data_IF_179333781005
#
_entry.id   IF_179333781005
#
_cell.length_a   1.000
_cell.length_b   1.000
_cell.length_c   1.000
_cell.angle_alpha   90.00
_cell.angle_beta   90.00
_cell.angle_gamma   90.00
#
_symmetry.space_group_name_H-M   'P 1'
#
loop_
_entity.id
_entity.type
_entity.pdbx_description
1 polymer ?
#
# COMPACT_ATOMS: atom_id res chain seq x y z
N UNK A 1 25.48 -39.68 -30.35
CA UNK A 1 27.44 -38.33 -30.34
C UNK A 1 26.61 -36.94 -30.15
N UNK A 2 26.31 -36.32 -29.12
CA UNK A 2 27.14 -35.71 -28.26
C UNK A 2 27.25 -34.54 -28.39
N UNK A 3 26.48 -33.48 -27.42
CA UNK A 3 26.61 -33.06 -26.52
C UNK A 3 26.02 -31.54 -25.93
N UNK A 4 24.85 -31.41 -25.75
CA UNK A 4 24.99 -30.06 -24.82
C UNK A 4 26.37 -29.50 -24.31
N UNK A 5 25.97 -28.06 -24.45
CA UNK A 5 26.19 -27.17 -22.92
C UNK A 5 25.08 -26.36 -22.50
N UNK A 6 24.73 -27.05 -20.99
CA UNK A 6 24.39 -26.34 -20.19
C UNK A 6 24.01 -25.38 -19.73
N UNK A 7 23.01 -23.93 -19.82
CA UNK A 7 22.70 -22.86 -18.81
C UNK A 7 22.53 -22.90 -17.26
N UNK A 8 23.85 -22.54 -16.34
CA UNK A 8 23.93 -22.73 -15.16
C UNK A 8 24.94 -21.72 -14.51
N UNK A 9 25.29 -20.34 -15.77
CA UNK A 9 26.42 -19.09 -15.21
C UNK A 9 25.71 -18.21 -15.20
N UNK A 10 24.84 -17.55 -15.37
CA UNK A 10 23.72 -16.55 -14.98
C UNK A 10 23.75 -15.72 -13.41
N UNK A 11 24.07 -16.88 -12.73
CA UNK A 11 23.46 -16.11 -11.24
C UNK A 11 24.48 -15.91 -10.39
N UNK A 12 25.79 -16.35 -10.65
CA UNK A 12 27.07 -15.68 -10.01
C UNK A 12 26.64 -14.12 -10.73
N UNK A 13 26.91 -13.40 -11.36
CA UNK A 13 27.31 -12.20 -12.30
C UNK A 13 26.83 -10.52 -11.55
N UNK A 14 25.42 -10.89 -10.76
CA UNK A 14 24.93 -9.74 -10.11
C UNK A 14 25.24 -9.62 -8.64
N UNK A 15 25.98 -10.36 -8.05
CA UNK A 15 26.37 -9.92 -6.44
C UNK A 15 27.66 -9.19 -6.53
N UNK A 16 28.45 -8.67 -7.73
CA UNK A 16 30.08 -8.43 -7.84
C UNK A 16 29.95 -7.07 -8.03
N UNK A 17 28.58 -6.23 -8.25
CA UNK A 17 28.35 -4.51 -8.82
C UNK A 17 28.54 -3.84 -7.85
N UNK A 18 28.49 -4.21 -6.66
CA UNK A 18 28.38 -3.69 -5.18
C UNK A 18 29.71 -3.32 -4.26
N UNK A 19 30.95 -3.54 -4.97
CA UNK A 19 32.09 -3.56 -4.39
C UNK A 19 32.99 -2.50 -4.55
N UNK A 20 32.53 -1.36 -4.73
CA UNK A 20 33.12 -0.34 -5.67
C UNK A 20 32.94 1.19 -4.22
N UNK A 21 32.57 1.39 -3.38
CA UNK A 21 32.83 2.27 -2.28
C UNK A 21 34.21 2.37 -1.24
N UNK A 22 34.63 3.33 -1.58
CA UNK A 22 36.32 3.52 -0.95
C UNK A 22 36.14 3.58 0.50
N UNK A 23 36.41 2.59 1.30
CA UNK A 23 37.06 2.44 2.54
C UNK A 23 38.00 2.68 2.79
N UNK A 24 38.21 4.07 3.48
CA UNK A 24 39.34 4.74 3.91
C UNK A 24 39.55 4.30 5.48
N UNK A 25 40.75 3.71 5.62
CA UNK A 25 40.60 2.99 7.04
C UNK A 25 40.78 4.42 8.10
N UNK A 26 39.50 4.29 8.65
CA UNK A 26 40.16 5.31 10.20
C UNK A 26 40.65 4.18 11.15
N UNK A 27 41.86 4.89 11.53
CA UNK A 27 42.54 4.60 12.44
C UNK A 27 41.58 4.38 14.15
N UNK A 28 41.32 3.06 15.10
CA UNK A 28 40.55 2.92 15.77
C UNK A 28 41.39 3.73 16.98
N UNK A 29 40.80 5.15 17.08
CA UNK A 29 40.82 5.95 18.54
C UNK A 29 40.04 5.04 19.55
N UNK A 30 40.45 4.52 20.22
CA UNK A 30 39.69 4.20 21.87
C UNK A 30 39.21 5.56 22.36
N UNK A 31 37.56 5.68 21.75
CA UNK A 31 36.75 6.72 22.56
C UNK A 31 36.29 5.85 23.26
N UNK A 32 35.97 6.65 24.89
CA UNK A 32 35.45 6.13 26.32
C UNK A 32 33.96 6.29 26.17
N UNK A 33 33.21 4.86 25.96
CA UNK A 33 31.90 5.27 26.30
C UNK A 33 31.01 6.57 26.62
N UNK A 34 30.59 7.44 25.92
CA UNK A 34 30.13 8.38 26.56
C UNK A 34 28.98 8.36 27.45
N UNK A 35 29.28 8.91 28.84
CA UNK A 35 28.48 8.98 29.85
C UNK A 35 26.77 8.91 28.98
N UNK A 36 26.04 8.68 29.65
CA UNK A 36 24.43 8.51 28.90
C UNK A 36 23.96 10.29 29.99
N UNK A 37 24.40 10.83 29.44
CA UNK A 37 23.77 12.12 30.18
C UNK A 37 22.17 12.59 28.95
N UNK A 38 21.18 12.73 30.68
CA UNK A 38 20.12 13.12 30.05
C UNK A 38 19.64 15.15 29.44
N UNK A 39 19.92 15.05 28.22
CA UNK A 39 19.75 16.27 27.65
C UNK A 39 18.28 16.15 27.49
N UNK A 40 17.84 17.48 28.84
CA UNK A 40 15.72 17.55 28.62
C UNK A 40 15.90 18.22 26.95
N UNK A 41 16.63 19.10 26.37
CA UNK A 41 16.64 19.89 25.11
C UNK A 41 16.10 19.03 24.04
N UNK A 42 16.70 17.72 23.88
CA UNK A 42 16.30 16.63 23.42
C UNK A 42 15.24 16.54 22.68
N UNK A 43 14.09 16.74 23.81
CA UNK A 43 12.70 16.60 24.00
C UNK A 43 11.82 17.79 24.21
N UNK A 44 12.62 19.21 24.06
CA UNK A 44 12.01 20.20 23.42
C UNK A 44 11.26 20.43 22.03
N UNK A 45 10.25 21.18 21.70
CA UNK A 45 9.42 21.19 20.64
C UNK A 45 10.68 22.26 19.72
N UNK A 46 11.38 21.43 19.15
CA UNK A 46 12.28 22.05 18.22
C UNK A 46 11.35 23.17 17.20
N UNK A 47 12.06 24.51 17.14
CA UNK A 47 11.25 25.40 16.11
C UNK A 47 11.42 24.71 14.68
N UNK A 48 12.47 24.26 14.37
CA UNK A 48 12.26 24.12 12.96
C UNK A 48 13.13 22.37 13.33
N UNK A 49 12.30 21.60 12.42
CA UNK A 49 13.13 20.12 12.31
C UNK A 49 13.08 20.22 10.65
N UNK A 50 14.15 19.70 9.98
CA UNK A 50 14.21 18.99 8.98
C UNK A 50 14.92 17.25 8.80
N UNK A 51 14.32 16.37 8.01
CA UNK A 51 15.12 14.58 8.00
C UNK A 51 14.38 14.60 6.71
N UNK A 52 14.72 13.33 6.74
CA UNK A 52 14.75 12.49 5.08
C UNK A 52 15.22 11.44 5.15
N UNK A 53 15.40 10.67 3.65
CA UNK A 53 16.05 9.21 3.48
C UNK A 53 16.15 9.21 1.85
N UNK A 54 17.81 8.70 1.40
CA UNK A 54 17.52 8.23 0.70
C UNK A 54 17.40 6.83 0.15
N UNK A 55 16.54 6.10 -0.81
CA UNK A 55 16.47 4.56 -1.03
C UNK A 55 17.32 4.24 -2.12
N UNK A 56 17.95 3.31 -2.21
CA UNK A 56 18.18 2.76 -3.25
C UNK A 56 17.82 1.13 -2.82
N UNK A 57 16.68 0.80 -4.33
CA UNK A 57 16.31 -0.58 -4.29
C UNK A 57 16.56 -1.20 -5.90
N UNK A 58 16.45 -2.19 -5.34
CA UNK A 58 16.83 -3.46 -6.93
C UNK A 58 15.72 -4.45 -6.74
N UNK A 59 15.21 -4.67 -7.58
CA UNK A 59 14.11 -5.72 -8.21
C UNK A 59 14.61 -6.56 -9.42
N UNK A 60 14.57 -8.35 -9.12
CA UNK A 60 14.45 -9.08 -9.63
C UNK A 60 13.18 -9.74 -9.95
N UNK A 61 12.45 -9.05 -11.38
CA UNK A 61 11.50 -10.20 -11.77
C UNK A 61 11.60 -11.29 -12.78
N UNK A 62 10.23 -11.94 -12.44
CA UNK A 62 10.58 -13.77 -13.12
C UNK A 62 8.78 -13.33 -13.76
N UNK A 63 9.05 -12.66 -15.27
CA UNK A 63 8.27 -11.93 -15.98
C UNK A 63 7.43 -13.44 -16.98
N UNK A 64 6.23 -13.32 -17.03
CA UNK A 64 5.44 -14.27 -17.78
C UNK A 64 5.22 -13.18 -19.10
N UNK A 65 6.53 -13.45 -19.99
CA UNK A 65 6.24 -12.96 -20.98
C UNK A 65 5.58 -12.95 -22.30
N UNK A 66 5.16 -14.16 -21.98
CA UNK A 66 3.60 -14.67 -23.04
C UNK A 66 2.59 -14.51 -22.49
N UNK A 67 2.09 -13.71 -21.15
CA UNK A 67 0.71 -13.74 -20.56
C UNK A 67 -0.10 -12.63 -21.06
N UNK A 68 -1.28 -12.29 -21.08
CA UNK A 68 -2.22 -11.47 -21.49
C UNK A 68 -1.70 -9.90 -20.90
N UNK A 69 -1.37 -10.42 -19.05
CA UNK A 69 -1.22 -9.51 -18.46
C UNK A 69 0.35 -8.66 -18.86
N UNK A 70 1.64 -9.35 -19.07
CA UNK A 70 2.33 -8.87 -19.85
C UNK A 70 2.01 -7.76 -21.25
N UNK A 71 1.53 -8.80 -22.15
CA UNK A 71 1.02 -8.19 -23.35
C UNK A 71 -0.21 -6.28 -23.16
N UNK A 72 -0.36 -6.39 -22.32
CA UNK A 72 -1.58 -5.29 -21.53
C UNK A 72 0.04 -3.89 -20.58
N UNK A 73 0.47 -4.68 -20.00
CA UNK A 73 1.63 -3.48 -19.16
C UNK A 73 2.67 -3.53 -20.30
N UNK A 74 3.25 -4.25 -21.08
CA UNK A 74 4.05 -3.81 -21.91
C UNK A 74 3.98 -3.67 -23.35
N UNK A 75 3.25 -2.64 -23.86
CA UNK A 75 2.67 -3.01 -25.17
C UNK A 75 3.67 -3.08 -26.10
N UNK A 76 3.52 -4.00 -27.24
CA UNK A 76 4.75 -3.82 -28.47
C UNK A 76 6.05 -4.38 -27.51
N UNK A 77 5.98 -4.22 -26.58
CA UNK A 77 7.75 -5.05 -25.87
C UNK A 77 8.35 -6.39 -26.54
N UNK A 78 8.72 -6.85 -26.57
CA UNK A 78 9.37 -8.66 -26.98
C UNK A 78 8.74 -9.61 -25.64
N UNK A 79 8.46 -10.60 -25.46
CA UNK A 79 8.29 -11.30 -24.81
C UNK A 79 9.63 -11.86 -23.61
N UNK A 80 9.83 -11.91 -22.76
CA UNK A 80 11.37 -11.57 -22.05
C UNK A 80 10.92 -12.17 -20.34
N UNK A 81 11.75 -13.29 -19.92
CA UNK A 81 11.42 -14.05 -18.88
C UNK A 81 12.00 -13.70 -17.15
N UNK A 82 12.97 -12.23 -17.43
CA UNK A 82 13.76 -11.43 -16.34
C UNK A 82 13.61 -10.13 -16.76
N UNK A 83 13.54 -9.48 -16.01
CA UNK A 83 14.01 -7.66 -15.57
C UNK A 83 14.48 -7.66 -13.98
N UNK A 84 15.47 -6.75 -14.33
CA UNK A 84 16.25 -6.42 -13.26
C UNK A 84 15.92 -4.23 -13.45
N UNK A 85 15.00 -3.95 -12.55
CA UNK A 85 14.88 -3.01 -12.41
C UNK A 85 15.64 -2.34 -10.93
N UNK A 86 16.29 -1.20 -11.14
CA UNK A 86 16.97 0.07 -10.12
C UNK A 86 15.87 0.85 -10.04
N UNK A 87 15.64 1.44 -8.41
CA UNK A 87 15.13 2.63 -8.23
C UNK A 87 15.72 3.20 -7.36
N UNK A 88 15.79 4.24 -7.26
CA UNK A 88 15.97 5.59 -6.49
C UNK A 88 15.25 6.70 -6.03
N UNK A 89 15.31 6.73 -4.74
CA UNK A 89 14.30 7.25 -4.02
C UNK A 89 14.61 8.60 -3.23
N UNK A 90 14.00 9.62 -3.46
CA UNK A 90 14.56 10.51 -2.17
C UNK A 90 13.44 11.47 -1.54
N UNK A 91 13.47 11.48 -0.38
CA UNK A 91 12.12 11.90 0.68
C UNK A 91 12.51 13.23 1.48
N UNK A 92 12.12 14.17 1.47
CA UNK A 92 12.88 15.31 2.44
C UNK A 92 11.09 16.01 3.05
N UNK A 93 11.00 15.75 4.44
CA UNK A 93 10.38 16.25 5.41
C UNK A 93 10.94 17.53 5.99
N UNK A 94 9.61 18.34 6.00
CA UNK A 94 10.33 19.04 6.82
C UNK A 94 9.20 20.16 7.63
N UNK A 95 9.48 20.41 9.14
CA UNK A 95 8.45 20.90 10.39
C UNK A 95 8.56 22.01 10.96
N UNK A 96 7.80 23.14 10.70
CA UNK A 96 7.53 24.21 11.49
C UNK A 96 6.89 24.80 12.68
N UNK A 97 7.25 24.65 14.23
CA UNK A 97 6.42 24.60 15.18
C UNK A 97 6.52 26.89 15.39
N UNK A 98 5.40 26.71 14.97
CA UNK A 98 4.55 28.61 15.57
C UNK A 98 3.91 28.77 16.09
N UNK A 99 3.95 28.64 17.67
CA UNK A 99 3.07 28.60 18.72
C UNK A 99 1.45 27.12 18.28
N UNK A 100 0.85 27.84 18.45
CA UNK A 100 -0.20 26.86 18.16
C UNK A 100 -0.08 26.51 16.38
N UNK A 101 0.16 27.45 15.61
CA UNK A 101 0.32 26.66 14.45
C UNK A 101 1.56 25.73 14.06
N UNK A 102 1.50 24.74 13.31
CA UNK A 102 2.25 23.63 12.95
C UNK A 102 2.32 24.00 10.82
N UNK A 103 3.50 24.48 10.37
CA UNK A 103 3.19 24.30 9.12
C UNK A 103 4.39 23.08 8.32
N UNK A 104 4.02 22.29 7.94
CA UNK A 104 4.95 20.77 7.41
C UNK A 104 4.63 20.97 6.18
N UNK A 105 5.95 19.84 5.19
CA UNK A 105 5.50 19.65 4.29
C UNK A 105 6.64 18.42 3.99
N UNK A 106 6.08 17.40 2.96
CA UNK A 106 6.81 16.33 2.71
C UNK A 106 6.81 16.02 1.45
N UNK A 107 7.98 15.66 0.68
CA UNK A 107 8.14 15.81 -0.97
C UNK A 107 9.03 14.73 -1.24
N UNK A 108 8.69 13.59 -1.94
CA UNK A 108 9.37 12.59 -3.12
C UNK A 108 9.54 12.46 -4.47
N UNK A 109 10.49 12.34 -4.61
CA UNK A 109 11.29 11.70 -5.70
C UNK A 109 11.61 10.73 -6.32
N UNK A 110 11.15 9.90 -7.54
CA UNK A 110 11.81 8.75 -7.81
C UNK A 110 12.39 8.55 -9.08
N UNK A 111 13.20 7.41 -9.14
CA UNK A 111 13.95 7.39 -10.79
C UNK A 111 13.61 5.92 -10.54
N UNK A 112 13.41 5.28 -11.69
CA UNK A 112 13.16 3.87 -11.80
C UNK A 112 13.21 3.68 -13.55
N UNK A 113 14.34 2.90 -13.54
CA UNK A 113 14.77 2.41 -14.69
C UNK A 113 15.12 0.86 -15.02
N UNK A 114 14.79 0.27 -15.56
CA UNK A 114 14.82 -1.03 -16.18
C UNK A 114 14.80 -0.89 -18.44
N UNK A 115 14.95 -2.60 -18.37
CA UNK A 115 14.74 -2.50 -20.30
C UNK A 115 13.50 -2.30 -20.86
N UNK A 116 12.43 -1.98 -20.03
CA UNK A 116 12.06 -1.96 -20.83
C UNK A 116 10.96 -0.35 -20.46
N UNK A 117 11.21 0.16 -19.59
CA UNK A 117 10.55 1.17 -18.89
C UNK A 117 11.58 2.05 -18.39
N UNK A 118 11.86 3.41 -18.33
CA UNK A 118 12.64 4.15 -17.62
C UNK A 118 11.28 5.23 -17.24
N UNK A 119 11.43 5.33 -15.85
CA UNK A 119 10.55 6.64 -15.46
C UNK A 119 11.13 7.62 -14.61
N UNK A 120 11.04 8.97 -14.11
CA UNK A 120 10.89 9.52 -13.42
C UNK A 120 9.58 10.23 -12.96
N UNK A 121 9.75 9.80 -11.61
CA UNK A 121 8.37 10.58 -10.71
C UNK A 121 9.33 12.21 -10.12
N UNK A 122 8.99 13.00 -11.15
CA UNK A 122 9.02 14.62 -10.53
C UNK A 122 8.70 14.29 -8.94
N UNK A 123 9.58 15.36 -7.96
CA UNK A 123 8.97 15.68 -6.51
C UNK A 123 7.59 16.26 -7.15
N UNK A 124 6.89 15.22 -5.92
CA UNK A 124 5.05 15.21 -5.51
C UNK A 124 5.54 15.20 -4.23
N UNK A 125 4.71 16.32 -3.83
CA UNK A 125 4.71 16.71 -2.47
C UNK A 125 3.34 15.43 -2.02
N UNK A 126 3.87 14.65 -1.06
CA UNK A 126 3.04 13.66 -0.53
C UNK A 126 2.49 13.89 0.19
N UNK A 127 2.99 14.85 1.60
CA UNK A 127 2.12 15.61 2.67
C UNK A 127 2.16 16.78 3.09
N UNK A 128 1.46 17.50 3.35
CA UNK A 128 2.23 19.00 3.79
C UNK A 128 0.86 20.36 4.17
N UNK A 129 0.52 21.02 4.70
CA UNK A 129 -0.13 22.24 4.69
C UNK A 129 0.28 22.62 6.12
N UNK A 130 -0.93 23.42 6.97
CA UNK A 130 -0.91 24.28 7.76
C UNK A 130 -2.10 23.32 9.08
N UNK A 131 -1.37 22.93 10.50
CA UNK A 131 -2.43 22.72 11.03
C UNK A 131 -2.74 23.79 11.90
N UNK A 132 -3.67 24.14 12.92
CA UNK A 132 -3.83 25.80 13.76
C UNK A 132 -4.60 24.71 15.17
N UNK A 133 -4.17 24.45 16.26
CA UNK A 133 -4.66 23.88 17.45
C UNK A 133 -5.25 24.94 18.47
N UNK A 134 -6.36 24.92 18.16
CA UNK A 134 -7.28 26.24 18.58
C UNK A 134 -7.19 25.98 20.20
N UNK A 135 -7.94 24.73 20.59
CA UNK A 135 -7.37 24.31 22.11
C UNK A 135 -7.29 23.06 22.32
N UNK A 136 -7.22 22.44 23.78
CA UNK A 136 -7.14 20.63 24.08
C UNK A 136 -8.08 20.43 23.16
N UNK A 137 -7.29 19.66 22.38
CA UNK A 137 -9.09 18.57 21.38
C UNK A 137 -9.57 19.11 20.55
N UNK A 138 -9.73 20.34 20.14
CA UNK A 138 -9.58 21.29 18.82
C UNK A 138 -8.93 21.58 17.85
N UNK A 139 -8.45 21.39 16.75
CA UNK A 139 -7.73 21.71 15.61
C UNK A 139 -8.36 21.32 14.14
N UNK A 140 -7.86 22.46 13.13
CA UNK A 140 -7.94 22.81 11.70
C UNK A 140 -7.04 22.30 11.27
N UNK A 141 -7.32 21.93 10.24
CA UNK A 141 -5.57 21.27 9.27
C UNK A 141 -6.16 21.68 7.20
N UNK A 142 -5.48 22.18 6.86
CA UNK A 142 -5.66 23.07 5.54
C UNK A 142 -4.36 22.25 4.89
N UNK A 143 -4.62 21.97 3.73
CA UNK A 143 -3.34 21.09 2.94
C UNK A 143 -3.32 19.87 2.18
N UNK A 144 -2.54 19.23 2.41
CA UNK A 144 -2.56 17.67 1.31
C UNK A 144 -2.21 16.75 2.84
N UNK A 145 -3.35 15.83 2.87
CA UNK A 145 -3.11 15.10 4.14
C UNK A 145 -3.57 13.48 3.91
N UNK A 146 -2.75 12.50 4.51
CA UNK A 146 -3.38 11.29 4.59
C UNK A 146 -4.68 10.94 5.62
N UNK A 147 -5.68 10.62 5.00
CA UNK A 147 -6.80 10.33 6.30
C UNK A 147 -7.02 8.77 6.27
N UNK A 148 -5.88 8.00 7.98
CA UNK A 148 -6.06 6.83 7.79
C UNK A 148 -7.21 5.76 8.12
N UNK A 149 -8.34 6.61 7.84
CA UNK A 149 -9.66 5.59 8.41
C UNK A 149 -9.42 4.48 8.19
N UNK A 150 -10.22 3.43 8.95
CA UNK A 150 -10.00 2.18 9.14
C UNK A 150 -9.14 1.40 10.00
N UNK A 151 -8.98 -0.27 10.37
CA UNK A 151 -8.60 -0.74 11.73
C UNK A 151 -7.18 -1.82 11.05
N UNK A 152 -7.77 -2.21 9.55
CA UNK A 152 -7.49 -3.37 8.43
C UNK A 152 -6.00 -2.73 7.84
N UNK A 153 -5.56 -4.11 7.95
CA UNK A 153 -4.08 -4.36 8.00
C UNK A 153 -3.66 -4.25 6.12
N UNK A 154 -4.51 -5.32 5.64
CA UNK A 154 -4.39 -5.18 4.15
C UNK A 154 -4.98 -4.65 3.13
N UNK A 155 -6.11 -4.59 3.28
CA UNK A 155 -7.01 -3.55 3.04
C UNK A 155 -8.56 -3.13 3.85
N UNK A 156 -9.22 -1.75 3.97
CA UNK A 156 -10.00 -1.31 4.52
C UNK A 156 -11.20 -0.85 3.64
N UNK A 157 -13.08 -1.12 3.25
CA UNK A 157 -13.45 -0.55 2.70
C UNK A 157 -14.17 0.76 3.20
N UNK A 158 -13.53 0.86 4.70
CA UNK A 158 -13.98 2.65 5.38
C UNK A 158 -12.57 3.75 5.15
N UNK A 159 -11.80 3.18 4.38
CA UNK A 159 -10.75 4.30 3.49
C UNK A 159 -11.45 4.81 3.10
N UNK A 160 -12.90 5.55 2.88
CA UNK A 160 -13.39 6.27 2.07
C UNK A 160 -12.27 7.74 1.51
N UNK A 161 -11.74 8.15 2.14
CA UNK A 161 -11.04 9.44 1.68
C UNK A 161 -9.83 9.22 1.94
N UNK A 162 -9.16 8.05 0.81
CA UNK A 162 -7.62 7.83 0.98
C UNK A 162 -7.31 7.20 -0.11
N UNK A 163 -6.16 7.14 -0.85
CA UNK A 163 -5.66 6.27 -1.61
C UNK A 163 -5.38 4.54 -1.13
N UNK A 164 -5.88 4.17 -2.34
CA UNK A 164 -5.71 3.02 -2.37
C UNK A 164 -4.42 2.12 -1.55
N UNK A 165 -4.80 1.09 -0.28
CA UNK A 165 -3.29 0.67 0.12
C UNK A 165 -2.69 -0.41 -0.68
N UNK A 166 -1.42 -1.00 -1.00
CA UNK A 166 -0.64 -1.80 -1.27
C UNK A 166 -1.18 -2.72 -0.20
N UNK A 167 -1.67 -4.05 -0.41
CA UNK A 167 -1.37 -5.46 -0.05
C UNK A 167 -0.47 -5.85 0.23
N UNK A 168 0.51 -5.93 -0.62
CA UNK A 168 1.87 -6.13 -0.82
C UNK A 168 2.89 -5.52 0.28
N UNK A 169 2.84 -4.26 0.54
CA UNK A 169 3.29 -3.38 1.72
C UNK A 169 2.48 -2.21 2.51
N UNK A 170 1.81 -2.93 3.25
CA UNK A 170 0.43 -1.70 4.09
C UNK A 170 1.10 -0.77 4.95
N UNK A 171 2.73 -0.98 4.80
CA UNK A 171 3.69 0.19 5.22
C UNK A 171 3.93 1.26 4.41
N UNK A 172 3.55 1.10 3.29
CA UNK A 172 4.16 2.09 2.12
C UNK A 172 3.20 3.44 2.44
N UNK A 173 4.13 4.29 2.53
CA UNK A 173 3.98 5.94 2.38
C UNK A 173 2.68 6.15 1.02
N UNK A 174 1.58 6.38 1.38
CA UNK A 174 0.84 6.95 0.55
C UNK A 174 0.69 8.71 0.12
N UNK A 175 0.33 9.26 -0.51
CA UNK A 175 0.21 10.95 -0.87
C UNK A 175 -1.39 10.59 -0.83
N UNK A 176 -1.34 11.96 0.23
CA UNK A 176 -2.26 12.83 0.84
C UNK A 176 -3.32 13.30 -0.15
N UNK A 177 -4.35 13.68 -0.07
CA UNK A 177 -5.66 14.63 -0.74
C UNK A 177 -5.68 15.81 -0.41
N UNK A 178 -5.63 16.58 -1.36
CA UNK A 178 -6.00 18.27 -0.67
C UNK A 178 -6.96 18.60 -0.42
N UNK A 179 -7.01 18.93 1.26
CA UNK A 179 -8.75 19.20 1.91
C UNK A 179 -8.14 20.36 2.77
N UNK A 180 -9.55 20.37 3.45
CA UNK A 180 -9.53 21.57 4.70
C UNK A 180 -10.58 20.43 5.95
N UNK A 181 -9.99 20.54 7.03
CA UNK A 181 -10.91 19.21 7.97
C UNK A 181 -10.39 19.88 9.20
N UNK A 182 -11.67 19.60 10.11
CA UNK A 182 -11.75 19.96 11.59
C UNK A 182 -11.99 18.64 12.37
N UNK A 183 -11.20 18.68 13.65
CA UNK A 183 -11.14 17.50 14.47
C UNK A 183 -11.36 18.38 15.77
N UNK A 184 -12.47 17.60 16.47
CA UNK A 184 -12.81 17.67 17.91
C UNK A 184 -12.76 16.13 18.74
N UNK A 185 -12.37 16.32 19.75
CA UNK A 185 -12.29 15.19 20.89
C UNK A 185 -12.11 16.09 21.98
N UNK A 186 -12.99 14.88 23.11
CA UNK A 186 -13.50 14.94 23.92
C UNK A 186 -13.34 14.05 25.09
N UNK A 187 -12.64 13.80 26.24
CA UNK A 187 -12.66 12.73 27.31
C UNK A 187 -13.64 12.77 27.97
N UNK A 188 -14.39 11.70 28.75
CA UNK A 188 -15.81 11.56 29.45
C UNK A 188 -15.35 10.70 30.31
N UNK A 189 -16.45 10.55 31.52
CA UNK A 189 -15.96 9.35 32.22
C UNK A 189 -17.52 9.20 32.45
N UNK A 190 -17.36 7.51 32.48
CA UNK A 190 -18.19 6.41 32.09
C UNK A 190 -18.14 5.89 31.19
N UNK A 191 -18.91 5.02 30.77
CA UNK A 191 -18.98 3.66 29.78
C UNK A 191 -18.48 4.13 28.07
N UNK A 192 -18.94 5.64 27.69
CA UNK A 192 -18.06 6.15 26.66
C UNK A 192 -17.09 6.76 27.40
N UNK A 193 -15.61 6.63 27.20
CA UNK A 193 -14.45 7.59 27.56
C UNK A 193 -13.87 8.66 26.53
N UNK A 194 -14.25 8.36 25.27
CA UNK A 194 -14.13 9.37 24.59
C UNK A 194 -14.95 9.78 23.35
N UNK A 195 -15.19 10.48 22.89
CA UNK A 195 -15.70 11.26 21.65
C UNK A 195 -14.94 11.54 20.70
N UNK A 196 -15.02 11.58 19.41
CA UNK A 196 -14.25 12.02 18.80
C UNK A 196 -14.86 12.58 17.25
N UNK A 197 -14.59 13.72 16.78
CA UNK A 197 -15.97 14.17 15.82
C UNK A 197 -14.42 14.45 14.51
N UNK A 198 -14.35 14.17 13.36
CA UNK A 198 -13.34 14.70 12.34
C UNK A 198 -14.28 14.75 11.18
N UNK A 199 -14.48 15.84 10.55
CA UNK A 199 -15.09 16.52 9.73
C UNK A 199 -14.27 17.34 8.66
N UNK A 200 -14.40 17.08 7.01
CA UNK A 200 -13.73 17.15 5.95
C UNK A 200 -14.15 17.26 4.66
N UNK A 201 -13.43 18.51 4.11
CA UNK A 201 -13.91 19.07 2.47
C UNK A 201 -12.64 18.26 1.88
N UNK A 202 -12.93 17.93 0.61
CA UNK A 202 -12.44 17.00 -0.54
C UNK A 202 -12.34 17.89 -1.72
N UNK A 203 -12.13 18.83 -2.10
CA UNK A 203 -12.15 19.09 -3.97
C UNK A 203 -11.49 18.82 -4.57
N UNK A 204 -12.33 18.41 -5.85
CA UNK A 204 -11.86 17.81 -6.94
C UNK A 204 -12.25 18.43 -8.46
N UNK A 205 -11.17 18.54 -9.61
CA UNK A 205 -11.31 18.71 -10.73
C UNK A 205 -10.41 17.99 -11.70
N UNK A 206 -10.35 18.44 -12.83
CA UNK A 206 -8.64 17.69 -13.66
C UNK A 206 -7.86 18.18 -12.91
N UNK A 207 -7.67 18.79 -12.26
CA UNK A 207 -6.03 19.16 -11.98
C UNK A 207 -5.94 19.22 -10.21
N UNK A 208 -6.77 18.98 -9.54
CA UNK A 208 -6.79 18.70 -7.81
C UNK A 208 -7.64 17.72 -7.72
N UNK A 209 -6.64 16.69 -7.14
CA UNK A 209 -7.31 15.69 -6.27
C UNK A 209 -7.95 14.26 -7.85
N UNK A 210 -7.18 14.73 -8.89
CA UNK A 210 -7.91 14.04 -9.85
C UNK A 210 -7.88 12.35 -10.09
N UNK A 211 -7.25 11.65 -9.23
CA UNK A 211 -6.97 10.47 -8.87
C UNK A 211 -8.51 9.82 -8.06
N UNK A 212 -8.89 10.93 -7.59
CA UNK A 212 -9.98 10.50 -6.35
C UNK A 212 -11.26 10.78 -7.60
N UNK A 213 -10.87 12.05 -8.32
CA UNK A 213 -12.30 11.75 -9.54
C UNK A 213 -12.09 13.11 -10.51
N UNK A 214 -12.34 13.47 -11.58
CA UNK A 214 -11.66 14.28 -12.64
C UNK A 214 -13.36 15.39 -12.75
N UNK A 215 -14.11 15.32 -12.07
CA UNK A 215 -15.02 16.25 -11.91
C UNK A 215 -15.24 17.01 -10.93
N UNK A 216 -15.42 18.49 -11.24
CA UNK A 216 -15.66 19.57 -10.41
C UNK A 216 -16.53 19.30 -9.41
N UNK A 217 -16.91 18.44 -7.91
CA UNK A 217 -17.39 18.16 -6.89
C UNK A 217 -16.24 18.81 -5.57
N UNK A 218 -17.15 19.05 -4.82
CA UNK A 218 -16.93 18.96 -3.05
C UNK A 218 -17.39 17.49 -2.78
N UNK A 219 -16.36 17.23 -1.61
CA UNK A 219 -16.64 15.62 -1.48
C UNK A 219 -16.26 15.87 0.42
N UNK A 220 -17.41 16.15 1.08
CA UNK A 220 -17.82 16.25 1.79
C UNK A 220 -17.49 15.06 2.70
N UNK A 221 -17.36 14.78 3.86
CA UNK A 221 -16.92 13.48 4.81
C UNK A 221 -16.84 13.76 6.15
N UNK A 222 -17.29 12.80 6.80
CA UNK A 222 -17.29 12.58 8.52
C UNK A 222 -16.78 11.58 9.04
N UNK A 223 -16.20 11.63 10.45
CA UNK A 223 -16.06 10.41 11.38
C UNK A 223 -15.95 10.71 12.70
N UNK A 224 -17.07 9.91 13.08
CA UNK A 224 -17.52 10.43 14.68
C UNK A 224 -16.68 9.15 15.63
N UNK A 225 -15.70 9.36 16.19
CA UNK A 225 -15.16 7.81 16.74
C UNK A 225 -15.94 8.06 18.23
N UNK A 226 -15.87 6.92 18.76
CA UNK A 226 -16.13 6.63 20.12
C UNK A 226 -15.17 5.40 20.82
N UNK A 227 -14.84 5.53 21.96
CA UNK A 227 -14.20 4.71 22.78
C UNK A 227 -15.34 3.91 23.59
N UNK A 228 -16.26 3.10 23.18
CA UNK A 228 -17.28 2.67 24.34
C UNK A 228 -17.12 1.32 24.76
N UNK A 229 -17.44 0.82 25.79
CA UNK A 229 -16.61 -0.23 26.97
C UNK A 229 -15.63 -0.75 25.94
N UNK A 230 -14.12 -0.49 26.07
CA UNK A 230 -13.05 -0.31 25.77
C UNK A 230 -13.20 -1.19 24.85
N UNK A 231 -13.69 -1.07 24.08
CA UNK A 231 -13.59 -0.80 22.45
C UNK A 231 -13.77 0.46 21.54
N UNK A 232 -12.97 0.37 20.73
CA UNK A 232 -12.35 1.53 19.53
C UNK A 232 -13.85 0.96 18.57
N UNK A 233 -15.02 2.24 18.24
CA UNK A 233 -15.99 2.11 17.06
C UNK A 233 -16.08 3.15 16.65
N UNK A 234 -16.13 3.28 15.34
CA UNK A 234 -15.61 4.59 14.04
C UNK A 234 -16.78 4.45 13.22
N UNK A 235 -17.89 5.57 13.36
CA UNK A 235 -18.85 5.91 12.38
C UNK A 235 -18.79 6.71 11.18
N UNK A 236 -18.93 6.50 9.64
CA UNK A 236 -18.05 7.64 9.10
C UNK A 236 -19.08 7.28 7.75
N UNK A 237 -18.82 8.20 7.44
CA UNK A 237 -19.83 9.07 5.85
C UNK A 237 -19.19 9.89 5.21
N UNK A 238 -19.21 9.81 3.52
CA UNK A 238 -18.90 10.12 2.63
C UNK A 238 -19.63 10.72 1.84
N UNK A 239 -20.04 11.96 1.63
CA UNK A 239 -21.30 12.25 0.49
C UNK A 239 -21.40 11.75 -0.67
N UNK A 240 -21.85 11.74 -1.68
CA UNK A 240 -22.01 12.06 -3.07
C UNK A 240 -21.10 13.12 -3.66
N UNK A 241 -20.08 12.12 -4.53
CA UNK A 241 -19.86 14.09 -5.28
C UNK A 241 -18.96 12.89 -6.44
N UNK A 242 -17.80 12.98 -6.68
CA UNK A 242 -16.85 12.63 -7.33
C UNK A 242 -16.64 11.15 -7.32
N UNK A 243 -17.20 10.38 -6.25
CA UNK A 243 -17.29 9.17 -5.54
C UNK A 243 -18.73 9.09 -5.41
N UNK A 244 -19.06 7.93 -5.39
CA UNK A 244 -20.44 7.60 -5.06
C UNK A 244 -20.85 7.54 -3.75
N UNK A 245 -21.78 8.15 -3.02
CA UNK A 245 -22.19 8.45 -1.66
C UNK A 245 -21.70 6.80 -0.47
N UNK A 246 -21.17 6.88 0.57
CA UNK A 246 -20.41 5.58 1.05
C UNK A 246 -20.58 6.19 2.76
N UNK A 247 -21.52 5.17 3.75
CA UNK A 247 -21.24 4.40 4.85
C UNK A 247 -20.16 3.60 5.46
N UNK A 248 -19.85 4.12 6.30
CA UNK A 248 -18.93 2.87 7.44
C UNK A 248 -18.86 2.70 8.97
N UNK A 249 -18.89 1.54 9.21
CA UNK A 249 -18.53 1.43 10.66
C UNK A 249 -17.02 0.32 10.70
N UNK A 250 -16.40 0.73 11.66
CA UNK A 250 -14.99 -0.08 12.25
C UNK A 250 -15.52 -0.28 13.26
N UNK A 251 -14.80 -1.60 13.66
CA UNK A 251 -14.18 -1.09 15.67
C UNK A 251 -12.95 -2.38 15.49
N UNK A 252 -12.47 -1.63 16.84
CA UNK A 252 -11.30 -2.52 16.96
C UNK A 252 -11.65 -3.09 18.69
N UNK A 253 -11.09 -4.53 19.32
CA UNK A 253 -11.52 -4.51 20.61
C UNK A 253 -9.78 -5.27 20.67
N UNK A 254 -9.50 -5.18 22.15
CA UNK A 254 -8.25 -6.34 22.64
C UNK A 254 -9.37 -7.23 23.59
N UNK A 255 -9.29 -8.40 23.15
CA UNK A 255 -10.04 -9.30 24.27
C UNK A 255 -9.10 -10.03 24.90
N UNK A 256 -7.78 -9.42 24.59
CA UNK A 256 -6.75 -10.04 26.18
C UNK A 256 -5.71 -9.17 25.56
N UNK A 257 -4.30 -8.99 26.58
CA UNK A 257 -3.27 -8.51 26.42
C UNK A 257 -2.18 -9.03 24.75
N UNK A 258 -2.63 -10.40 24.39
CA UNK A 258 -2.25 -11.24 23.17
C UNK A 258 -3.16 -10.93 22.29
N UNK A 259 -4.33 -10.81 22.35
CA UNK A 259 -5.35 -10.75 21.49
C UNK A 259 -6.19 -9.99 20.98
N UNK A 260 -6.37 -9.17 19.27
CA UNK A 260 -7.43 -8.17 19.33
C UNK A 260 -8.30 -8.61 17.73
N UNK A 261 -9.42 -8.19 17.99
CA UNK A 261 -10.31 -8.71 16.50
C UNK A 261 -10.84 -7.25 16.88
N UNK A 262 -10.72 -6.91 15.13
CA UNK A 262 -11.03 -5.84 14.50
C UNK A 262 -12.35 -6.37 13.21
N UNK A 263 -13.17 -5.29 12.78
CA UNK A 263 -14.26 -6.07 12.00
C UNK A 263 -14.33 -4.12 10.94
N UNK A 264 -14.66 -4.53 9.90
CA UNK A 264 -15.32 -3.19 9.07
C UNK A 264 -16.20 -3.41 8.22
N UNK A 265 -17.37 -2.44 7.91
CA UNK A 265 -18.56 -2.86 7.25
C UNK A 265 -18.31 -1.63 6.24
N UNK A 266 -18.79 -1.16 5.02
CA UNK A 266 -18.90 -0.18 4.56
C UNK A 266 -20.11 -0.29 3.27
N UNK A 267 -21.10 0.40 3.38
CA UNK A 267 -21.77 0.67 1.85
C UNK A 267 -22.07 1.26 1.55
N UNK A 268 -21.64 1.29 -0.18
CA UNK A 268 -21.74 2.38 -1.07
C UNK A 268 -22.88 2.12 -2.30
N UNK A 269 -23.11 3.34 -2.39
CA UNK A 269 -24.65 3.39 -3.53
C UNK A 269 -23.95 3.91 -4.95
N UNK A 270 -24.95 3.20 -5.62
CA UNK A 270 -24.42 3.42 -7.36
C UNK A 270 -22.72 3.38 -7.37
N UNK A 271 -22.44 2.20 -7.37
CA UNK A 271 -21.62 2.31 -7.48
C UNK A 271 -21.11 2.01 -9.16
N UNK A 272 -20.53 2.34 -10.09
CA UNK A 272 -20.42 1.51 -11.36
C UNK A 272 -19.09 0.43 -11.67
N UNK A 273 -20.79 -0.59 -12.32
CA UNK A 273 -19.65 -2.13 -12.19
C UNK A 273 -20.07 -2.61 -13.49
N UNK A 274 -18.88 -2.53 -14.36
CA UNK A 274 -18.50 -3.16 -15.63
C UNK A 274 -17.98 -4.35 -15.87
N UNK A 275 -18.81 -5.37 -16.69
CA UNK A 275 -18.15 -6.77 -16.76
C UNK A 275 -18.30 -7.08 -18.06
N UNK A 276 -17.43 -8.38 -18.72
CA UNK A 276 -16.84 -8.83 -19.14
C UNK A 276 -17.64 -10.18 -19.87
N UNK A 277 -17.75 -10.07 -20.97
CA UNK A 277 -18.22 -11.69 -21.28
C UNK A 277 -16.99 -12.48 -21.87
N UNK A 278 -16.89 -14.01 -21.95
CA UNK A 278 -15.75 -14.14 -22.84
C UNK A 278 -15.97 -13.74 -24.46
N UNK A 279 -16.95 -13.56 -25.18
CA UNK A 279 -16.68 -13.09 -26.20
C UNK A 279 -16.73 -11.46 -26.41
N UNK A 280 -16.25 -10.81 -25.56
CA UNK A 280 -15.65 -9.15 -25.20
C UNK A 280 -17.11 -9.04 -24.77
N UNK A 281 -18.44 -8.98 -25.04
CA UNK A 281 -19.97 -8.42 -24.36
C UNK A 281 -19.44 -7.35 -23.34
N UNK A 282 -19.19 -6.29 -23.40
CA UNK A 282 -19.49 -5.25 -22.11
C UNK A 282 -20.50 -5.11 -21.27
N UNK A 283 -21.17 -5.45 -20.44
CA UNK A 283 -22.37 -5.25 -19.64
C UNK A 283 -21.70 -3.99 -18.47
N UNK A 284 -22.65 -2.67 -17.94
CA UNK A 284 -21.76 -1.84 -17.32
C UNK A 284 -23.82 -1.21 -16.41
N UNK A 285 -23.62 -1.41 -15.03
CA UNK A 285 -24.81 -1.26 -14.87
C UNK A 285 -24.43 -0.78 -13.20
N UNK A 286 -25.26 0.26 -12.60
CA UNK A 286 -25.36 0.78 -11.21
C UNK A 286 -25.23 0.11 -10.55
N UNK A 287 -24.75 -0.46 -8.92
CA UNK A 287 -25.35 -1.29 -8.06
C UNK A 287 -24.68 -0.69 -7.04
N UNK A 288 -25.89 -0.79 -5.21
CA UNK A 288 -25.21 -0.73 -4.67
C UNK A 288 -24.54 -1.79 -3.85
N UNK A 289 -23.36 -1.62 -2.88
CA UNK A 289 -22.59 -2.36 -2.78
C UNK A 289 -22.06 -2.71 -1.08
N UNK A 290 -22.23 -3.74 -0.38
CA UNK A 290 -22.01 -4.05 0.98
C UNK A 290 -20.32 -4.98 1.00
N UNK A 291 -19.64 -4.09 1.43
CA UNK A 291 -17.68 -4.29 1.75
C UNK A 291 -17.86 -4.86 3.33
N UNK A 292 -16.75 -5.62 3.39
CA UNK A 292 -17.03 -6.32 4.90
C UNK A 292 -15.30 -6.61 4.88
N UNK A 293 -14.77 -6.58 5.90
CA UNK A 293 -13.32 -7.07 6.92
C UNK A 293 -14.06 -7.35 7.61
N UNK A 294 -13.05 -8.78 8.40
CA UNK A 294 -12.94 -9.20 10.03
C UNK A 294 -11.79 -9.24 10.41
N UNK A 295 -10.91 -9.23 10.92
CA UNK A 295 -9.87 -9.55 11.46
C UNK A 295 -9.44 -9.57 12.86
N UNK A 296 -8.26 -10.49 12.85
CA UNK A 296 -7.08 -10.46 14.21
C UNK A 296 -6.37 -10.44 14.32
N UNK A 297 -5.28 -9.94 15.64
CA UNK A 297 -4.13 -9.93 15.73
C UNK A 297 -3.97 -10.69 17.14
N UNK A 298 -2.95 -11.49 16.62
CA UNK A 298 -2.64 -12.51 18.03
C UNK A 298 -1.16 -12.33 18.39
N UNK A 299 -0.29 -11.98 19.24
CA UNK A 299 0.73 -12.39 19.71
C UNK A 299 0.65 -13.76 20.71
N UNK A 300 2.16 -14.20 20.48
CA UNK A 300 2.16 -15.35 21.00
C UNK A 300 3.11 -15.26 22.24
N UNK A 301 3.16 -16.17 23.16
CA UNK A 301 4.77 -16.17 23.95
C UNK A 301 5.86 -16.58 23.63
N UNK A 302 5.70 -16.65 22.18
CA UNK A 302 7.37 -16.70 21.54
C UNK A 302 7.82 -15.37 20.77
N UNK A 303 6.99 -13.88 21.39
CA UNK A 303 7.07 -13.05 20.19
C UNK A 303 6.75 -12.52 19.12
N UNK A 304 6.19 -14.12 18.21
CA UNK A 304 5.60 -14.00 17.23
C UNK A 304 4.21 -13.16 16.92
N UNK A 305 4.11 -12.38 16.17
CA UNK A 305 2.31 -11.40 16.06
C UNK A 305 2.41 -12.45 14.68
N UNK A 306 1.05 -12.90 14.71
CA UNK A 306 -0.22 -13.22 13.42
C UNK A 306 -1.14 -12.30 13.96
N UNK A 307 -1.06 -12.15 12.41
CA UNK A 307 -2.08 -11.08 11.45
C UNK A 307 -3.12 -11.80 10.95
N UNK A 308 -4.24 -11.79 10.57
CA UNK A 308 -5.42 -12.99 9.94
C UNK A 308 -6.65 -12.02 9.85
N UNK A 309 -6.49 -11.67 8.31
CA UNK A 309 -8.14 -10.61 8.05
C UNK A 309 -8.91 -11.36 6.81
N UNK A 310 -10.31 -11.87 6.52
CA UNK A 310 -10.82 -11.60 5.38
C UNK A 310 -11.66 -10.42 5.32
N UNK A 311 -11.44 -10.35 4.11
CA UNK A 311 -12.10 -9.47 3.52
C UNK A 311 -13.18 -9.63 2.45
N UNK A 312 -13.82 -9.31 1.70
CA UNK A 312 -14.72 -9.34 1.51
C UNK A 312 -15.26 -7.76 0.27
N UNK A 313 -14.32 -7.39 -1.20
CA UNK A 313 -14.89 -6.23 -1.76
C UNK A 313 -16.26 -6.26 -2.58
N UNK A 314 -17.51 -6.03 -2.05
CA UNK A 314 -18.24 -5.73 -2.29
C UNK A 314 -18.53 -5.18 -4.21
N UNK A 315 -17.62 -4.23 -4.90
CA UNK A 315 -17.14 -4.20 -5.91
C UNK A 315 -16.65 -4.79 -6.60
N UNK A 316 -15.88 -5.76 -6.20
CA UNK A 316 -15.10 -6.93 -7.03
C UNK A 316 -15.60 -7.65 -7.42
N UNK A 317 -14.89 -8.47 -8.30
CA UNK A 317 -14.87 -9.27 -9.81
C UNK A 317 -15.32 -10.91 -8.74
N UNK A 318 -16.39 -11.36 -9.25
CA UNK A 318 -16.70 -12.91 -9.14
C UNK A 318 -15.60 -13.92 -9.41
N UNK A 319 -15.18 -15.41 -9.27
CA UNK A 319 -14.55 -15.88 -9.91
C UNK A 319 -15.01 -16.20 -11.27
N UNK A 320 -16.06 -16.39 -11.80
CA UNK A 320 -16.84 -16.31 -13.28
C UNK A 320 -16.53 -15.30 -13.96
N UNK A 321 -16.47 -14.22 -13.32
CA UNK A 321 -16.42 -13.03 -14.01
C UNK A 321 -14.99 -12.87 -14.03
N UNK A 322 -14.03 -12.93 -13.35
CA UNK A 322 -12.15 -13.12 -13.55
C UNK A 322 -12.11 -14.31 -14.43
N UNK A 323 -12.73 -15.54 -14.45
CA UNK A 323 -12.25 -16.31 -15.72
C UNK A 323 -13.06 -15.92 -16.71
N UNK A 324 -13.96 -15.70 -16.95
CA UNK A 324 -14.50 -14.90 -18.78
C UNK A 324 -13.78 -13.72 -18.99
N UNK A 325 -13.10 -12.47 -18.34
CA UNK A 325 -12.13 -11.75 -18.02
C UNK A 325 -10.77 -12.53 -18.99
N UNK A 326 -10.57 -13.34 -18.21
CA UNK A 326 -9.35 -13.76 -18.66
C UNK A 326 -9.32 -14.71 -20.30
N UNK A 327 -10.51 -15.04 -20.17
CA UNK A 327 -10.24 -16.12 -21.48
C UNK A 327 -10.52 -14.85 -22.52
N UNK A 328 -11.52 -13.70 -22.44
CA UNK A 328 -11.55 -12.88 -23.30
C UNK A 328 -10.41 -12.28 -23.55
N UNK A 329 -9.03 -11.96 -23.22
CA UNK A 329 -8.22 -11.30 -23.18
C UNK A 329 -7.01 -12.88 -23.99
N UNK A 330 -7.24 -14.22 -24.03
CA UNK A 330 -6.46 -14.63 -24.70
C UNK A 330 -7.15 -14.40 -26.38
N UNK A 331 -8.39 -14.39 -26.49
CA UNK A 331 -9.41 -14.04 -27.86
C UNK A 331 -9.05 -12.65 -28.07
N UNK A 332 -8.85 -11.51 -27.45
CA UNK A 332 -8.46 -10.21 -27.94
C UNK A 332 -7.16 -10.14 -27.98
N UNK A 333 -6.52 -10.85 -27.25
CA UNK A 333 -4.67 -10.51 -27.30
C UNK A 333 -4.06 -11.69 -28.06
N UNK A 334 -4.53 -12.46 -29.26
CA UNK A 334 -4.15 -13.76 -30.21
C UNK A 334 -3.57 -13.03 -31.01
N UNK A 335 -2.97 -13.91 -31.92
CA UNK A 335 -1.92 -13.24 -33.00
C UNK A 335 -3.20 -13.01 -34.51
N UNK A 336 -2.97 -11.81 -34.72
CA UNK A 336 -3.98 -11.49 -35.61
C UNK A 336 -5.57 -11.43 -35.35
N UNK A 337 -5.65 -11.32 -34.01
CA UNK A 337 -6.63 -10.22 -33.56
C UNK A 337 -7.04 -9.08 -33.94
N UNK A 338 -7.94 -8.43 -34.47
CA UNK A 338 -8.51 -7.25 -34.34
C UNK A 338 -8.14 -6.05 -33.63
N UNK A 339 -7.54 -5.22 -33.86
CA UNK A 339 -7.35 -4.06 -32.72
C UNK A 339 -8.40 -3.58 -32.38
N UNK A 340 -9.41 -3.32 -32.69
CA UNK A 340 -10.71 -3.08 -31.62
C UNK A 340 -11.11 -3.91 -30.62
N UNK A 341 -10.57 -4.89 -30.73
CA UNK A 341 -10.56 -6.18 -29.86
C UNK A 341 -9.64 -5.65 -28.30
N UNK A 342 -8.34 -5.15 -28.72
CA UNK A 342 -7.16 -4.89 -28.32
C UNK A 342 -7.85 -4.03 -27.28
N UNK A 343 -7.97 -2.83 -27.86
CA UNK A 343 -8.66 -1.32 -27.66
C UNK A 343 -9.51 -1.58 -26.09
N UNK A 344 -10.63 -2.87 -26.47
CA UNK A 344 -11.49 -3.00 -26.01
C UNK A 344 -10.92 -3.82 -24.27
N UNK A 345 -9.74 -4.64 -24.68
CA UNK A 345 -8.89 -4.96 -23.39
C UNK A 345 -8.53 -3.82 -22.63
N UNK A 346 -7.98 -2.93 -23.04
CA UNK A 346 -7.44 -2.00 -22.32
C UNK A 346 -8.69 -1.44 -22.02
N UNK A 347 -9.79 -0.90 -22.93
CA UNK A 347 -10.94 -0.57 -21.61
C UNK A 347 -11.61 -1.21 -20.27
N UNK A 348 -11.45 -2.43 -20.42
CA UNK A 348 -12.35 -3.69 -19.19
C UNK A 348 -11.07 -3.28 -18.44
N UNK A 349 -9.89 -3.16 -18.95
CA UNK A 349 -8.76 -3.54 -17.89
C UNK A 349 -8.63 -2.21 -17.06
N UNK A 350 -9.12 -1.47 -17.28
CA UNK A 350 -8.71 0.15 -17.06
C UNK A 350 -10.25 0.21 -16.20
N UNK A 351 -11.61 0.01 -16.68
CA UNK A 351 -12.67 0.13 -15.72
C UNK A 351 -13.21 -1.09 -14.22
N UNK A 352 -11.82 -1.57 -13.80
CA UNK A 352 -11.86 -2.31 -12.50
C UNK A 352 -10.73 -3.39 -12.56
N UNK A 353 -10.59 -4.49 -13.50
CA UNK A 353 -10.10 -5.89 -13.85
C UNK A 353 -8.80 -5.25 -13.99
N UNK A 354 -8.06 -4.51 -14.01
CA UNK A 354 -6.29 -4.29 -14.03
C UNK A 354 -5.68 -3.59 -12.48
N UNK A 355 -6.79 -3.47 -11.75
CA UNK A 355 -6.74 -3.21 -9.94
C UNK A 355 -6.04 -3.94 -9.45
N UNK A 356 -5.28 -3.75 -8.57
CA UNK A 356 -4.53 -5.00 -7.35
C UNK A 356 -6.14 -5.44 -6.88
N UNK A 357 -5.82 -6.71 -6.63
CA UNK A 357 -6.86 -7.48 -6.29
C UNK A 357 -8.28 -7.38 -6.23
N UNK A 358 -8.79 -7.84 -7.62
CA UNK A 358 -9.69 -6.88 -8.36
C UNK A 358 -11.22 -7.86 -8.06
N UNK A 359 -10.89 -9.12 -7.47
CA UNK A 359 -11.83 -9.50 -7.18
C UNK A 359 -12.28 -9.63 -6.02
N UNK A 360 -13.11 -10.75 -5.48
CA UNK A 360 -14.22 -10.23 -4.08
C UNK A 360 -14.01 -10.65 -2.96
N UNK A 361 -13.29 -11.85 -2.75
CA UNK A 361 -12.95 -12.62 -1.40
C UNK A 361 -12.01 -13.15 -1.11
N UNK A 362 -10.99 -12.35 -0.22
CA UNK A 362 -9.95 -12.60 0.42
C UNK A 362 -9.61 -13.42 1.66
N UNK A 363 -8.50 -13.79 1.83
CA UNK A 363 -7.35 -14.16 3.28
C UNK A 363 -6.37 -13.47 2.75
N UNK A 364 -6.12 -12.53 3.84
CA UNK A 364 -4.52 -12.32 4.34
C UNK A 364 -4.02 -12.60 5.55
N UNK A 365 -2.77 -13.38 5.65
CA UNK A 365 -1.90 -13.99 6.82
C UNK A 365 -0.93 -13.37 6.78
N UNK A 366 -0.66 -12.87 8.16
CA UNK A 366 0.87 -12.38 8.53
C UNK A 366 1.47 -12.94 9.36
N UNK A 367 2.79 -13.77 9.56
CA UNK A 367 3.50 -13.47 11.08
C UNK A 367 4.31 -12.99 10.87
N UNK A 368 4.82 -12.47 12.01
CA UNK A 368 6.11 -11.46 12.34
C UNK A 368 6.56 -11.71 13.40
N UNK A 369 8.43 -11.46 13.29
CA UNK A 369 8.80 -11.84 14.83
C UNK A 369 10.58 -10.60 14.44
N UNK A 370 10.28 -10.05 15.53
CA UNK A 370 11.78 -9.13 15.81
C UNK A 370 12.70 -10.19 16.51
N UNK A 371 13.82 -10.14 16.14
CA UNK A 371 14.83 -10.41 16.71
C UNK A 371 15.24 -12.50 16.79
N UNK A 372 14.47 -12.74 15.46
CA UNK A 372 14.88 -14.42 15.74
C UNK A 372 16.00 -14.93 16.28
N UNK A 373 15.96 -15.82 16.60
CA UNK A 373 17.00 -16.83 16.90
C UNK A 373 18.53 -15.51 17.21
N UNK A 374 18.25 -15.07 17.89
CA UNK A 374 19.07 -13.49 18.55
C UNK A 374 19.32 -12.66 17.61
N UNK A 375 19.06 -13.01 16.46
CA UNK A 375 19.63 -12.11 15.59
C UNK A 375 18.79 -10.43 15.78
N UNK A 376 19.93 -9.88 16.82
CA UNK A 376 19.65 -8.45 17.36
C UNK A 376 19.65 -7.62 15.94
N UNK A 377 18.75 -6.29 15.72
CA UNK A 377 18.00 -5.57 15.08
C UNK A 377 17.74 -6.34 13.95
N UNK A 378 17.51 -7.13 13.89
CA UNK A 378 16.63 -8.25 12.44
C UNK A 378 15.43 -8.41 12.46
N UNK A 379 15.23 -8.29 11.35
CA UNK A 379 13.07 -8.55 11.72
C UNK A 379 13.17 -9.97 10.56
N UNK A 380 12.24 -10.55 10.68
CA UNK A 380 11.42 -11.77 9.70
C UNK A 380 9.93 -12.10 9.86
N UNK A 381 9.06 -11.95 8.66
CA UNK A 381 7.99 -11.89 8.20
C UNK A 381 7.43 -12.99 7.02
N UNK A 382 6.39 -13.27 7.13
CA UNK A 382 5.85 -14.29 6.10
C UNK A 382 4.48 -13.76 5.69
N UNK A 383 4.50 -13.33 4.69
CA UNK A 383 2.87 -12.32 4.85
C UNK A 383 2.21 -13.55 3.36
N UNK A 384 1.03 -13.98 3.70
CA UNK A 384 0.42 -14.66 2.08
C UNK A 384 -1.24 -14.11 2.22
N UNK A 385 -1.44 -14.14 1.13
CA UNK A 385 -2.56 -13.63 0.17
C UNK A 385 -3.46 -14.21 -0.59
N UNK A 386 -4.53 -15.08 -0.06
CA UNK A 386 -4.92 -15.99 -0.75
C UNK A 386 -6.42 -15.22 -1.68
N UNK A 387 -7.11 -15.41 -3.05
CA UNK A 387 -8.02 -15.04 -3.80
C UNK A 387 -8.68 -16.34 -2.98
N UNK A 388 -9.77 -16.14 -2.71
CA UNK A 388 -11.00 -17.34 -2.02
C UNK A 388 -11.42 -17.76 -3.33
N UNK A 389 -11.77 -17.15 -3.99
CA UNK A 389 -12.93 -16.83 -5.49
C UNK A 389 -12.26 -17.92 -6.56
N UNK A 390 -10.72 -17.89 -6.74
CA UNK A 390 -9.80 -18.79 -7.67
C UNK A 390 -8.75 -19.35 -7.08
N UNK A 391 -8.73 -19.64 -5.64
CA UNK A 391 -7.80 -20.23 -4.98
C UNK A 391 -6.00 -20.21 -5.42
N UNK A 392 -6.11 -18.88 -5.96
CA UNK A 392 -4.81 -18.63 -6.59
C UNK A 392 -4.08 -17.30 -5.19
N UNK A 393 -2.83 -17.53 -5.13
CA UNK A 393 -2.35 -16.99 -3.82
C UNK A 393 -1.19 -16.02 -4.70
N UNK A 394 -0.33 -15.17 -3.18
CA UNK A 394 1.32 -14.89 -2.94
C UNK A 394 1.37 -15.21 -1.74
N UNK A 395 2.78 -15.19 -1.56
CA UNK A 395 3.13 -15.58 -0.45
C UNK A 395 4.51 -14.26 -0.58
N UNK A 396 4.53 -14.01 0.22
CA UNK A 396 6.09 -12.99 0.61
C UNK A 396 6.74 -13.44 1.64
N UNK A 397 8.03 -13.98 1.88
CA UNK A 397 8.60 -13.72 3.02
C UNK A 397 9.95 -12.51 2.97
N UNK A 398 9.43 -11.91 3.67
CA UNK A 398 10.53 -10.59 4.13
C UNK A 398 11.23 -11.06 5.44
N UNK A 399 12.56 -10.26 5.14
CA UNK A 399 13.83 -9.98 6.44
C UNK A 399 14.35 -8.75 6.17
N UNK A 400 14.99 -7.82 7.59
CA UNK A 400 15.00 -6.33 7.25
C UNK A 400 16.07 -6.57 8.82
N UNK A 401 16.92 -5.36 8.81
CA UNK A 401 18.01 -5.38 9.20
C UNK A 401 18.43 -3.58 9.46
N UNK A 402 18.10 -3.29 10.48
CA UNK A 402 18.65 -1.59 11.27
C UNK A 402 19.84 -1.74 12.47
N UNK A 403 20.74 -2.18 12.30
CA UNK A 403 21.93 -2.27 12.94
C UNK A 403 22.84 -1.32 12.96
N UNK A 404 22.83 -0.34 11.66
CA UNK A 404 23.81 -0.28 11.40
C UNK A 404 22.85 1.67 11.52
N UNK A 405 23.81 2.59 12.05
CA UNK A 405 23.12 4.14 12.40
C UNK A 405 22.54 4.54 11.24
N UNK A 406 21.29 5.28 11.08
CA UNK A 406 20.80 5.66 10.16
C UNK A 406 20.56 4.72 9.33
N UNK A 407 20.69 3.83 9.02
CA UNK A 407 20.35 2.82 7.53
C UNK A 407 19.16 1.42 7.95
N UNK A 408 18.90 1.15 7.54
CA UNK A 408 17.59 0.37 7.24
C UNK A 408 18.02 -0.39 5.44
N UNK A 409 18.15 -1.98 5.98
CA UNK A 409 18.25 -3.05 5.13
C UNK A 409 16.85 -3.65 4.56
N UNK A 410 16.42 -4.31 3.40
CA UNK A 410 15.19 -4.69 3.41
C UNK A 410 15.52 -5.58 2.35
N UNK A 411 15.09 -7.11 2.68
CA UNK A 411 15.16 -8.29 1.52
C UNK A 411 13.79 -8.73 1.41
N UNK A 412 12.58 -8.63 0.01
CA UNK A 412 11.14 -9.44 0.11
C UNK A 412 11.84 -10.25 -1.10
N UNK A 413 11.08 -11.46 -0.83
CA UNK A 413 11.07 -12.26 -1.69
C UNK A 413 9.17 -12.18 -1.98
N UNK A 414 8.34 -12.06 -3.44
CA UNK A 414 7.25 -12.59 -3.53
C UNK A 414 7.09 -13.64 -4.63
N UNK A 415 5.95 -14.40 -4.67
CA UNK A 415 5.57 -15.75 -5.09
C UNK A 415 4.50 -15.62 -5.54
N UNK A 416 4.34 -15.67 -6.72
CA UNK A 416 2.77 -16.29 -7.14
C UNK A 416 2.25 -17.45 -7.94
N UNK A 417 1.59 -18.01 -7.28
CA UNK A 417 0.95 -18.80 -7.44
C UNK A 417 -0.87 -19.29 -7.63
N UNK A 418 -0.80 -19.80 -9.00
CA UNK A 418 -2.21 -19.81 -9.76
C UNK A 418 -2.17 -21.14 -10.67
N UNK A 419 -3.35 -21.32 -11.15
CA UNK A 419 -3.86 -22.19 -12.54
C UNK A 419 -4.24 -20.80 -13.51
N UNK A 420 -3.67 -21.33 -14.87
CA UNK A 420 -4.51 -20.87 -15.74
C UNK A 420 -6.07 -19.84 -15.26
N UNK A 421 -5.89 -18.68 -15.93
CA UNK A 421 -7.67 -17.98 -15.44
C UNK A 421 -7.85 -17.81 -14.25
N UNK A 422 -6.84 -17.98 -13.48
CA UNK A 422 -6.62 -17.38 -12.02
C UNK A 422 -5.64 -16.17 -11.54
N UNK A 423 -6.65 -15.28 -10.47
CA UNK A 423 -5.59 -13.56 -10.53
C UNK A 423 -4.39 -13.52 -10.24
N UNK A 424 -3.45 -14.48 -9.74
CA UNK A 424 -1.98 -14.48 -9.18
C UNK A 424 -1.60 -15.33 -10.09
N UNK A 425 -2.12 -16.04 -11.35
CA UNK A 425 -1.70 -17.29 -12.39
C UNK A 425 -1.59 -16.25 -13.26
N UNK A 426 -2.42 -14.95 -13.96
CA UNK A 426 -2.46 -14.53 -14.87
C UNK A 426 -1.43 -13.33 -14.59
N UNK A 427 -0.88 -12.40 -13.42
CA UNK A 427 -0.51 -11.20 -13.53
C UNK A 427 1.20 -11.45 -14.16
N UNK A 428 1.37 -10.14 -14.54
CA UNK A 428 2.85 -10.52 -15.62
C UNK A 428 3.80 -10.98 -14.79
N UNK A 429 4.02 -10.92 -13.41
CA UNK A 429 5.36 -11.62 -13.38
C UNK A 429 4.72 -12.60 -12.03
N UNK A 430 5.99 -14.14 -11.91
CA UNK A 430 5.40 -14.75 -11.71
C UNK A 430 6.34 -14.87 -9.87
N UNK A 431 7.24 -13.99 -10.17
CA UNK A 431 8.06 -13.86 -8.58
C UNK A 431 8.48 -12.74 -8.76
N UNK A 432 9.38 -12.23 -7.94
CA UNK A 432 9.66 -10.95 -7.46
C UNK A 432 10.64 -10.95 -6.28
N UNK A 433 12.49 -10.53 -6.78
CA UNK A 433 13.15 -10.58 -5.39
C UNK A 433 13.32 -9.13 -5.42
N UNK A 434 12.98 -8.54 -3.81
CA UNK A 434 13.71 -6.91 -3.97
C UNK A 434 14.50 -7.01 -2.93
N UNK A 435 15.58 -5.99 -2.93
CA UNK A 435 16.44 -5.01 -1.80
C UNK A 435 16.56 -4.40 -2.06
N UNK A 436 16.83 -3.33 -0.58
CA UNK A 436 16.83 -2.01 -0.69
C UNK A 436 18.09 -1.41 0.60
N UNK A 437 18.51 -0.85 0.42
CA UNK A 437 19.14 -0.30 1.32
C UNK A 437 18.75 1.14 1.48
N UNK A 438 18.30 1.85 2.83
CA UNK A 438 18.02 3.16 3.31
C UNK A 438 18.54 4.30 4.04
N UNK A 439 19.01 5.18 3.93
CA UNK A 439 19.55 5.83 4.84
C UNK A 439 18.63 7.21 5.05
N UNK A 440 18.93 7.30 6.31
CA UNK A 440 17.99 8.32 6.56
C UNK A 440 18.93 9.52 7.12
N UNK A 441 18.65 11.22 7.11
CA UNK A 441 19.10 12.10 7.54
C UNK A 441 18.14 12.93 8.16
#
# INVERSE_FOLDING_TARGET
>A
MSGEPSGQSALASVLLGMAGLLVTPVWAQSTSAPEFSFDASEFEKKTFEFSGYLEQKEELLQLRGDSAAYKLTYPGAQPRNDLLRSTSTLELSSKLNLGDFVLDARAQSSWADDALVSTTKVPAVMEGGLRWSVSTGLSFDVGKRVQRWGKGYAWSPVAMVERPKDANDPTATREGFVMASGEWTQTLSGPISTIGFTGLLLPTDDSLNSDFGQTRDLNPAARLYLLAWDTDVDLMWRAKGARPESFGLDFSRNLSTALEIHGEWARTLGVTRTTVSVTGVINTRQVDVNSFLLGLRYLTQGEVTWIAEYYRNGAGYQGSEMDAHYRFLDSALAPGAPATLLSKARSVAQSGYGRPNPARDYLYVKASVSEPFNWVYGAVSVTAMVNLNDRSFQITPEMSYTGFSNWELRGRLSLLGGQAHTEFGEKASSARLEAYARYYF
#
